data_IF_481700496594
#
_entry.id   IF_481700496594
#
_cell.length_a   1.000
_cell.length_b   1.000
_cell.length_c   1.000
_cell.angle_alpha   90.00
_cell.angle_beta   90.00
_cell.angle_gamma   90.00
#
_symmetry.space_group_name_H-M   'P 1'
#
loop_
_entity.id
_entity.type
_entity.pdbx_description
1 polymer ?
2 non-polymer ?
3 water ?
#
# COMPACT_ATOMS: atom_id res chain seq x y z
N UNK A 1 -12.41 21.55 7.38
CA UNK A 1 -11.92 22.70 8.21
C UNK A 1 -10.48 23.02 7.84
N UNK A 2 -9.73 23.54 8.80
CA UNK A 2 -8.32 23.91 8.61
C UNK A 2 -7.43 23.17 9.61
N UNK A 3 -6.29 22.68 9.12
CA UNK A 3 -5.34 21.91 9.91
C UNK A 3 -4.26 22.73 10.66
N UNK A 4 -3.71 22.18 11.76
CA UNK A 4 -2.67 22.87 12.52
C UNK A 4 -1.48 22.86 11.57
N UNK A 5 -0.49 23.71 11.80
CA UNK A 5 0.69 23.74 10.94
C UNK A 5 1.55 22.47 11.13
N UNK A 6 2.10 21.92 10.03
CA UNK A 6 2.95 20.72 10.16
C UNK A 6 4.15 21.06 11.07
N UNK A 7 4.60 20.10 11.86
CA UNK A 7 5.70 20.28 12.80
C UNK A 7 7.00 19.67 12.24
N UNK A 8 7.84 20.50 11.62
CA UNK A 8 9.09 20.01 11.02
C UNK A 8 10.12 19.47 11.99
N UNK A 9 10.18 20.07 13.18
CA UNK A 9 11.11 19.61 14.22
C UNK A 9 10.65 18.25 14.72
N UNK A 10 9.34 18.10 14.83
CA UNK A 10 8.78 16.82 15.24
C UNK A 10 9.09 15.75 14.18
N UNK A 11 8.87 16.05 12.90
CA UNK A 11 9.17 15.10 11.84
C UNK A 11 10.65 14.72 11.86
N UNK A 12 11.51 15.71 12.00
CA UNK A 12 12.95 15.46 12.06
C UNK A 12 13.27 14.46 13.16
N UNK A 13 12.65 14.65 14.32
CA UNK A 13 12.87 13.76 15.46
C UNK A 13 12.42 12.35 15.15
N UNK A 14 11.29 12.21 14.44
CA UNK A 14 10.78 10.90 14.07
C UNK A 14 11.78 10.14 13.20
N UNK A 15 12.31 10.82 12.18
CA UNK A 15 13.27 10.20 11.26
C UNK A 15 14.54 9.76 12.00
N UNK A 16 15.04 10.65 12.85
CA UNK A 16 16.25 10.38 13.62
C UNK A 16 16.06 9.16 14.50
N UNK A 17 14.88 9.05 15.10
CA UNK A 17 14.54 7.92 15.95
C UNK A 17 14.48 6.63 15.15
N UNK A 18 13.87 6.68 13.95
CA UNK A 18 13.77 5.49 13.10
C UNK A 18 15.19 5.00 12.80
N UNK A 19 16.11 5.92 12.55
CA UNK A 19 17.48 5.51 12.26
C UNK A 19 18.13 4.81 13.46
N UNK A 20 17.88 5.32 14.65
CA UNK A 20 18.46 4.74 15.87
C UNK A 20 17.87 3.35 16.14
N UNK A 21 16.71 3.06 15.54
CA UNK A 21 16.06 1.77 15.75
C UNK A 21 16.35 0.75 14.67
N UNK A 22 17.21 1.12 13.71
CA UNK A 22 17.57 0.19 12.67
C UNK A 22 17.29 0.51 11.20
N UNK A 23 16.57 1.59 10.90
CA UNK A 23 16.28 1.99 9.51
C UNK A 23 17.52 2.65 8.90
N UNK A 24 18.03 2.15 7.75
CA UNK A 24 19.22 2.80 7.16
C UNK A 24 18.95 4.25 6.76
N UNK A 25 17.73 4.51 6.31
CA UNK A 25 17.33 5.83 5.90
C UNK A 25 15.84 5.97 6.10
N UNK A 26 15.39 7.20 6.20
CA UNK A 26 13.98 7.48 6.39
C UNK A 26 13.73 8.88 5.85
N UNK A 27 12.55 9.10 5.28
CA UNK A 27 12.21 10.38 4.69
C UNK A 27 10.71 10.65 4.74
N UNK A 28 10.34 11.90 4.58
CA UNK A 28 8.94 12.27 4.59
C UNK A 28 8.73 13.57 3.76
N UNK A 29 7.64 13.59 3.00
CA UNK A 29 7.30 14.77 2.22
C UNK A 29 5.87 15.11 2.54
N UNK A 30 5.62 16.37 2.86
CA UNK A 30 4.27 16.84 3.13
C UNK A 30 3.94 17.89 2.06
N UNK A 31 2.83 17.69 1.37
CA UNK A 31 2.35 18.66 0.40
C UNK A 31 1.19 19.30 1.17
N UNK A 32 1.45 20.46 1.75
CA UNK A 32 0.45 21.17 2.53
C UNK A 32 -0.18 22.30 1.72
N UNK A 33 -1.17 21.93 0.93
CA UNK A 33 -1.89 22.89 0.11
C UNK A 33 -0.97 23.82 -0.65
N UNK A 34 0.01 23.24 -1.33
CA UNK A 34 0.93 24.02 -2.12
C UNK A 34 2.25 24.42 -1.49
N UNK A 35 2.44 24.18 -0.19
CA UNK A 35 3.70 24.49 0.51
C UNK A 35 4.29 23.13 0.86
N UNK A 36 5.49 22.87 0.38
CA UNK A 36 6.19 21.58 0.54
C UNK A 36 7.07 21.54 1.80
N UNK A 37 7.04 20.40 2.50
CA UNK A 37 7.90 20.18 3.66
C UNK A 37 8.58 18.90 3.26
N UNK A 38 9.90 18.86 3.33
CA UNK A 38 10.60 17.64 2.92
C UNK A 38 11.82 17.43 3.79
N UNK A 39 11.91 16.24 4.37
CA UNK A 39 13.02 15.90 5.25
C UNK A 39 13.46 14.46 4.98
N UNK A 40 14.76 14.23 5.14
CA UNK A 40 15.31 12.89 4.95
C UNK A 40 16.55 12.73 5.83
N UNK A 41 16.79 11.51 6.27
CA UNK A 41 17.98 11.25 7.06
C UNK A 41 18.47 9.84 6.73
N UNK A 42 19.77 9.68 6.64
CA UNK A 42 20.26 8.33 6.38
C UNK A 42 20.70 8.02 4.98
N UNK A 43 20.84 6.72 4.72
CA UNK A 43 21.34 6.22 3.45
C UNK A 43 20.34 5.45 2.61
N UNK A 44 20.45 5.62 1.29
CA UNK A 44 19.60 4.92 0.33
C UNK A 44 20.28 3.59 0.06
N UNK A 45 21.61 3.59 0.15
CA UNK A 45 22.38 2.37 -0.07
C UNK A 45 23.39 2.35 1.07
N UNK A 46 23.20 1.40 1.98
CA UNK A 46 24.07 1.29 3.15
C UNK A 46 25.49 0.81 2.81
N UNK A 47 25.66 0.17 1.66
CA UNK A 47 26.98 -0.32 1.27
C UNK A 47 27.85 0.75 0.61
N UNK A 48 27.26 1.55 -0.28
CA UNK A 48 27.98 2.61 -0.98
C UNK A 48 27.92 3.94 -0.23
N UNK A 49 26.93 4.09 0.64
CA UNK A 49 26.81 5.32 1.43
C UNK A 49 25.99 6.46 0.89
N UNK A 50 25.40 6.30 -0.29
CA UNK A 50 24.57 7.34 -0.92
C UNK A 50 23.43 7.71 0.01
N UNK A 51 23.26 9.02 0.22
CA UNK A 51 22.21 9.51 1.10
C UNK A 51 20.83 9.34 0.49
N UNK A 52 19.84 9.06 1.32
CA UNK A 52 18.46 8.90 0.84
C UNK A 52 17.88 10.32 0.68
N UNK A 53 17.00 10.53 -0.31
CA UNK A 53 16.38 11.84 -0.55
C UNK A 53 14.90 11.59 -0.84
N UNK A 54 14.08 12.63 -0.73
CA UNK A 54 12.65 12.51 -0.96
C UNK A 54 12.27 12.27 -2.42
N UNK A 55 13.24 12.28 -3.33
CA UNK A 55 12.92 12.04 -4.74
C UNK A 55 13.26 10.60 -5.11
N UNK A 56 13.85 9.86 -4.18
CA UNK A 56 14.18 8.46 -4.42
C UNK A 56 12.94 7.63 -4.62
N UNK A 57 12.97 6.75 -5.62
CA UNK A 57 11.85 5.87 -5.87
C UNK A 57 11.96 4.67 -4.94
N UNK A 58 10.84 4.03 -4.65
CA UNK A 58 10.82 2.91 -3.74
C UNK A 58 9.61 2.02 -4.01
N UNK A 59 9.57 0.83 -3.40
CA UNK A 59 8.45 -0.11 -3.54
C UNK A 59 7.41 0.23 -2.47
N UNK A 60 6.21 0.57 -2.91
CA UNK A 60 5.11 1.01 -2.01
C UNK A 60 4.33 -0.12 -1.31
N UNK A 61 4.60 -1.35 -1.73
CA UNK A 61 3.96 -2.50 -1.14
C UNK A 61 2.45 -2.41 -1.20
N UNK A 62 1.82 -2.59 -0.03
CA UNK A 62 0.35 -2.57 0.09
C UNK A 62 -0.40 -1.34 -0.35
N UNK A 63 0.30 -0.23 -0.54
CA UNK A 63 -0.36 0.98 -1.00
C UNK A 63 -0.95 0.64 -2.38
N UNK A 64 -0.37 -0.37 -3.04
CA UNK A 64 -0.85 -0.83 -4.34
C UNK A 64 -2.33 -1.17 -4.28
N UNK A 65 -2.82 -1.58 -3.12
CA UNK A 65 -4.23 -1.92 -2.99
C UNK A 65 -5.16 -0.77 -3.34
N UNK A 66 -4.74 0.46 -3.04
CA UNK A 66 -5.58 1.62 -3.38
C UNK A 66 -5.62 1.85 -4.90
N UNK A 67 -4.51 1.60 -5.60
CA UNK A 67 -4.48 1.77 -7.05
C UNK A 67 -5.44 0.75 -7.66
N UNK A 68 -5.40 -0.50 -7.17
CA UNK A 68 -6.29 -1.56 -7.63
C UNK A 68 -7.76 -1.21 -7.38
N UNK A 69 -8.05 -0.70 -6.19
CA UNK A 69 -9.40 -0.31 -5.83
C UNK A 69 -9.91 0.81 -6.75
N UNK A 70 -9.06 1.80 -7.03
CA UNK A 70 -9.48 2.89 -7.93
C UNK A 70 -9.89 2.37 -9.31
N UNK A 71 -9.11 1.45 -9.87
CA UNK A 71 -9.45 0.89 -11.17
C UNK A 71 -10.81 0.18 -11.07
N UNK A 72 -11.00 -0.63 -10.05
CA UNK A 72 -12.26 -1.35 -9.89
C UNK A 72 -13.45 -0.43 -9.72
N UNK A 73 -13.28 0.63 -8.95
CA UNK A 73 -14.36 1.58 -8.72
C UNK A 73 -14.69 2.33 -10.03
N UNK A 74 -13.69 2.52 -10.91
CA UNK A 74 -13.96 3.18 -12.19
C UNK A 74 -14.75 2.20 -13.06
N UNK A 75 -14.46 0.90 -12.95
CA UNK A 75 -15.21 -0.09 -13.70
C UNK A 75 -16.67 -0.10 -13.23
N UNK A 76 -16.92 0.17 -11.95
CA UNK A 76 -18.30 0.27 -11.42
C UNK A 76 -18.95 1.50 -12.05
N UNK A 77 -18.22 2.62 -12.12
CA UNK A 77 -18.74 3.85 -12.75
C UNK A 77 -19.14 3.59 -14.22
N UNK A 78 -18.35 2.76 -14.91
CA UNK A 78 -18.59 2.43 -16.32
C UNK A 78 -19.67 1.36 -16.55
N UNK A 79 -20.19 0.80 -15.46
CA UNK A 79 -21.24 -0.19 -15.51
C UNK A 79 -20.76 -1.59 -15.83
N UNK A 80 -19.48 -1.83 -15.66
CA UNK A 80 -18.90 -3.14 -15.97
C UNK A 80 -18.81 -4.06 -14.78
N UNK A 81 -18.92 -3.50 -13.59
CA UNK A 81 -18.80 -4.27 -12.34
C UNK A 81 -19.88 -3.81 -11.36
N UNK A 82 -20.40 -4.74 -10.58
CA UNK A 82 -21.39 -4.43 -9.54
C UNK A 82 -20.73 -4.92 -8.26
N UNK A 83 -20.53 -4.05 -7.28
CA UNK A 83 -19.87 -4.41 -6.01
C UNK A 83 -20.55 -5.54 -5.24
N UNK A 84 -21.85 -5.71 -5.44
CA UNK A 84 -22.56 -6.76 -4.70
C UNK A 84 -22.79 -8.06 -5.43
N UNK A 85 -22.23 -8.14 -6.64
CA UNK A 85 -22.32 -9.36 -7.41
C UNK A 85 -21.25 -10.27 -6.84
N UNK A 86 -21.50 -11.57 -6.95
CA UNK A 86 -20.59 -12.57 -6.51
C UNK A 86 -19.32 -12.54 -7.37
N UNK A 87 -18.17 -12.85 -6.75
CA UNK A 87 -16.91 -12.90 -7.48
C UNK A 87 -17.03 -13.99 -8.54
N UNK A 88 -17.65 -15.12 -8.20
CA UNK A 88 -17.84 -16.23 -9.11
C UNK A 88 -18.69 -15.90 -10.33
N UNK A 89 -19.43 -14.81 -10.27
CA UNK A 89 -20.26 -14.37 -11.39
C UNK A 89 -19.32 -13.95 -12.55
N UNK A 90 -18.20 -13.31 -12.17
CA UNK A 90 -17.22 -12.82 -13.14
C UNK A 90 -16.07 -13.80 -13.42
N UNK A 91 -15.72 -14.59 -12.39
CA UNK A 91 -14.65 -15.57 -12.48
C UNK A 91 -15.29 -16.89 -12.05
N UNK A 92 -16.01 -17.55 -12.99
CA UNK A 92 -16.66 -18.81 -12.64
C UNK A 92 -15.77 -19.91 -12.10
N UNK A 93 -16.23 -20.52 -11.01
CA UNK A 93 -15.51 -21.60 -10.38
C UNK A 93 -14.26 -21.21 -9.61
N UNK A 94 -14.03 -19.91 -9.40
CA UNK A 94 -12.83 -19.48 -8.70
C UNK A 94 -12.87 -19.73 -7.20
N UNK A 95 -13.89 -19.21 -6.54
CA UNK A 95 -14.01 -19.35 -5.10
C UNK A 95 -14.93 -20.51 -4.69
N UNK A 96 -14.67 -21.12 -3.52
CA UNK A 96 -15.52 -22.23 -3.10
C UNK A 96 -16.96 -21.82 -2.72
N UNK A 97 -17.16 -20.53 -2.45
CA UNK A 97 -18.46 -20.01 -2.05
C UNK A 97 -18.98 -18.91 -3.00
N UNK A 98 -20.18 -19.12 -3.53
CA UNK A 98 -20.83 -18.15 -4.43
C UNK A 98 -21.27 -16.87 -3.74
N UNK A 99 -21.37 -16.89 -2.42
CA UNK A 99 -21.83 -15.70 -1.69
C UNK A 99 -20.76 -14.64 -1.47
N UNK A 100 -19.51 -14.98 -1.73
CA UNK A 100 -18.43 -14.02 -1.55
C UNK A 100 -18.56 -13.01 -2.70
N UNK A 101 -18.78 -11.76 -2.34
CA UNK A 101 -18.96 -10.69 -3.29
C UNK A 101 -17.71 -9.83 -3.49
N UNK A 102 -17.75 -9.02 -4.54
CA UNK A 102 -16.65 -8.13 -4.84
C UNK A 102 -16.43 -7.14 -3.68
N UNK A 103 -17.52 -6.58 -3.14
CA UNK A 103 -17.40 -5.62 -2.02
C UNK A 103 -16.67 -6.22 -0.83
N UNK A 104 -16.99 -7.47 -0.50
CA UNK A 104 -16.35 -8.17 0.61
C UNK A 104 -14.84 -8.38 0.36
N UNK A 105 -14.49 -8.71 -0.88
CA UNK A 105 -13.10 -8.90 -1.27
C UNK A 105 -12.31 -7.58 -1.11
N UNK A 106 -12.92 -6.48 -1.53
CA UNK A 106 -12.28 -5.16 -1.46
C UNK A 106 -12.11 -4.56 -0.08
N UNK A 107 -12.95 -5.00 0.87
CA UNK A 107 -12.92 -4.49 2.25
C UNK A 107 -12.35 -5.52 3.25
N UNK A 108 -11.78 -6.60 2.71
CA UNK A 108 -11.18 -7.67 3.51
C UNK A 108 -12.16 -8.41 4.41
N UNK A 109 -13.37 -8.62 3.91
CA UNK A 109 -14.38 -9.33 4.68
C UNK A 109 -14.79 -10.63 4.01
N UNK A 110 -13.96 -11.12 3.10
CA UNK A 110 -14.29 -12.35 2.37
C UNK A 110 -14.01 -13.67 3.10
N UNK A 111 -13.12 -13.63 4.09
CA UNK A 111 -12.75 -14.83 4.80
C UNK A 111 -11.66 -15.61 4.06
N UNK A 112 -11.11 -15.09 2.96
CA UNK A 112 -10.07 -15.82 2.23
C UNK A 112 -8.74 -15.83 3.03
N UNK A 113 -8.19 -17.02 3.20
CA UNK A 113 -6.95 -17.17 3.98
C UNK A 113 -5.83 -16.43 3.27
N UNK A 114 -4.97 -15.77 4.04
CA UNK A 114 -3.86 -15.03 3.44
C UNK A 114 -2.67 -15.97 3.23
N UNK A 115 -2.37 -16.29 1.98
CA UNK A 115 -1.25 -17.20 1.66
C UNK A 115 0.14 -16.74 2.13
N UNK A 116 0.33 -15.44 2.36
CA UNK A 116 1.64 -14.96 2.81
C UNK A 116 1.98 -15.49 4.21
N UNK A 117 0.97 -15.92 4.97
CA UNK A 117 1.18 -16.50 6.31
C UNK A 117 1.99 -17.79 6.18
N UNK A 118 1.89 -18.43 5.03
CA UNK A 118 2.63 -19.65 4.74
C UNK A 118 4.00 -19.28 4.15
N UNK A 119 3.98 -18.39 3.16
CA UNK A 119 5.18 -17.95 2.49
C UNK A 119 6.25 -17.36 3.39
N UNK A 120 5.84 -16.45 4.26
CA UNK A 120 6.77 -15.74 5.10
C UNK A 120 6.78 -16.07 6.57
N UNK A 121 6.59 -17.34 6.91
CA UNK A 121 6.60 -17.78 8.30
C UNK A 121 7.98 -17.43 8.88
N UNK A 122 9.01 -17.53 8.04
CA UNK A 122 10.37 -17.18 8.41
C UNK A 122 10.71 -16.12 7.38
N UNK A 123 11.01 -14.92 7.86
CA UNK A 123 11.27 -13.76 7.01
C UNK A 123 12.28 -13.89 5.88
N UNK A 124 13.54 -14.07 6.21
CA UNK A 124 14.59 -14.16 5.17
C UNK A 124 14.47 -15.42 4.29
N UNK A 125 14.25 -16.62 4.87
CA UNK A 125 14.11 -17.82 4.03
C UNK A 125 12.92 -17.70 3.07
N UNK A 126 11.81 -17.12 3.54
CA UNK A 126 10.65 -16.92 2.71
C UNK A 126 10.96 -15.96 1.55
N UNK A 127 11.64 -14.85 1.86
CA UNK A 127 12.03 -13.90 0.84
C UNK A 127 12.93 -14.60 -0.20
N UNK A 128 13.90 -15.38 0.27
CA UNK A 128 14.79 -16.08 -0.66
C UNK A 128 14.02 -17.05 -1.54
N UNK A 129 12.98 -17.64 -0.97
CA UNK A 129 12.18 -18.61 -1.70
C UNK A 129 11.36 -17.98 -2.84
N UNK A 130 10.82 -16.80 -2.63
CA UNK A 130 9.98 -16.19 -3.65
C UNK A 130 10.53 -15.03 -4.45
N UNK A 131 11.62 -14.41 -3.99
CA UNK A 131 12.16 -13.23 -4.67
C UNK A 131 12.35 -13.34 -6.15
N UNK A 132 12.77 -14.50 -6.61
CA UNK A 132 13.00 -14.71 -8.05
C UNK A 132 11.94 -15.59 -8.75
N UNK A 133 10.78 -15.73 -8.12
CA UNK A 133 9.71 -16.54 -8.68
C UNK A 133 8.64 -15.72 -9.37
N UNK A 134 7.98 -16.32 -10.36
CA UNK A 134 6.90 -15.67 -11.08
C UNK A 134 5.67 -16.54 -10.90
N UNK A 135 4.61 -15.95 -10.32
CA UNK A 135 3.37 -16.64 -10.07
C UNK A 135 2.28 -16.08 -10.97
N UNK A 136 1.27 -16.90 -11.25
CA UNK A 136 0.11 -16.41 -11.99
C UNK A 136 -0.85 -16.08 -10.84
N UNK A 137 -1.90 -15.31 -11.10
CA UNK A 137 -2.87 -14.99 -10.07
C UNK A 137 -3.46 -16.29 -9.53
N UNK A 138 -3.77 -17.22 -10.43
CA UNK A 138 -4.35 -18.49 -10.05
C UNK A 138 -3.47 -19.23 -9.06
N UNK A 139 -2.17 -19.17 -9.26
CA UNK A 139 -1.22 -19.85 -8.36
C UNK A 139 -1.44 -19.41 -6.92
N UNK A 140 -1.57 -18.11 -6.72
CA UNK A 140 -1.74 -17.54 -5.38
C UNK A 140 -3.09 -17.87 -4.74
N UNK A 141 -4.14 -17.82 -5.56
CA UNK A 141 -5.48 -18.13 -5.10
C UNK A 141 -5.53 -19.58 -4.64
N UNK A 142 -4.92 -20.46 -5.41
CA UNK A 142 -4.88 -21.88 -5.08
C UNK A 142 -4.17 -22.12 -3.72
N UNK A 143 -3.10 -21.36 -3.47
CA UNK A 143 -2.35 -21.45 -2.21
C UNK A 143 -3.28 -21.09 -1.07
N UNK A 144 -4.09 -20.05 -1.29
CA UNK A 144 -5.04 -19.60 -0.28
C UNK A 144 -6.09 -20.66 -0.02
N UNK A 145 -6.62 -21.20 -1.12
CA UNK A 145 -7.68 -22.20 -1.11
C UNK A 145 -7.31 -23.58 -0.49
N UNK A 146 -6.01 -23.80 -0.24
CA UNK A 146 -5.59 -25.03 0.43
C UNK A 146 -6.09 -24.96 1.89
N UNK A 147 -6.37 -23.73 2.35
CA UNK A 147 -6.87 -23.51 3.71
C UNK A 147 -8.35 -23.16 3.62
N UNK A 148 -9.10 -23.42 4.68
CA UNK A 148 -10.50 -23.08 4.62
C UNK A 148 -10.65 -21.58 4.79
N UNK A 149 -11.88 -21.07 4.67
CA UNK A 149 -12.08 -19.65 4.88
C UNK A 149 -11.99 -19.43 6.39
N UNK A 150 -11.69 -18.21 6.79
CA UNK A 150 -11.53 -17.90 8.20
C UNK A 150 -12.83 -17.42 8.87
N UNK A 151 -13.81 -17.01 8.07
CA UNK A 151 -15.10 -16.52 8.58
C UNK A 151 -16.17 -16.56 7.49
N UNK A 152 -17.42 -16.38 7.86
CA UNK A 152 -18.51 -16.40 6.89
C UNK A 152 -18.35 -15.16 5.99
N UNK A 153 -18.83 -15.21 4.73
CA UNK A 153 -18.72 -14.07 3.82
C UNK A 153 -19.25 -12.76 4.42
N UNK A 154 -18.42 -11.74 4.40
CA UNK A 154 -18.80 -10.42 4.90
C UNK A 154 -18.87 -10.26 6.40
N UNK A 155 -18.71 -11.36 7.13
CA UNK A 155 -18.79 -11.40 8.60
C UNK A 155 -17.78 -10.64 9.44
N UNK A 156 -16.53 -10.50 8.99
CA UNK A 156 -15.54 -9.80 9.79
C UNK A 156 -14.35 -9.35 8.97
N UNK A 157 -13.65 -8.34 9.48
CA UNK A 157 -12.46 -7.86 8.80
C UNK A 157 -11.28 -8.78 9.13
N UNK A 158 -10.54 -9.16 8.12
CA UNK A 158 -9.37 -9.99 8.27
C UNK A 158 -8.49 -9.66 7.07
N UNK A 159 -7.39 -8.95 7.29
CA UNK A 159 -6.53 -8.57 6.17
C UNK A 159 -5.96 -9.78 5.45
N UNK A 160 -6.11 -9.77 4.13
CA UNK A 160 -5.61 -10.88 3.34
C UNK A 160 -5.17 -10.41 1.96
N UNK A 161 -3.91 -10.65 1.62
CA UNK A 161 -3.41 -10.27 0.29
C UNK A 161 -4.20 -10.97 -0.82
N UNK A 162 -4.70 -12.18 -0.53
CA UNK A 162 -5.49 -12.94 -1.49
C UNK A 162 -6.62 -12.10 -2.09
N UNK A 163 -7.21 -11.22 -1.29
CA UNK A 163 -8.29 -10.39 -1.79
C UNK A 163 -7.89 -9.51 -2.96
N UNK A 164 -6.69 -8.92 -2.92
CA UNK A 164 -6.27 -8.06 -4.01
C UNK A 164 -5.57 -8.78 -5.14
N UNK A 165 -5.33 -10.07 -4.96
CA UNK A 165 -4.84 -10.90 -6.05
C UNK A 165 -6.14 -11.18 -6.84
N UNK A 166 -7.25 -11.46 -6.14
CA UNK A 166 -8.54 -11.65 -6.79
C UNK A 166 -8.90 -10.36 -7.55
N UNK A 167 -8.58 -9.21 -6.96
CA UNK A 167 -8.85 -7.92 -7.58
C UNK A 167 -8.13 -7.78 -8.91
N UNK A 168 -6.85 -8.17 -8.94
CA UNK A 168 -6.08 -8.10 -10.17
C UNK A 168 -6.70 -8.99 -11.24
N UNK A 169 -7.07 -10.20 -10.84
CA UNK A 169 -7.70 -11.16 -11.73
C UNK A 169 -9.00 -10.62 -12.32
N UNK A 170 -9.76 -9.87 -11.52
CA UNK A 170 -11.02 -9.26 -11.95
C UNK A 170 -10.78 -8.18 -12.99
N UNK A 171 -9.87 -7.28 -12.69
CA UNK A 171 -9.53 -6.18 -13.59
C UNK A 171 -9.16 -6.76 -14.97
N UNK A 172 -8.26 -7.74 -14.99
CA UNK A 172 -7.84 -8.32 -16.27
C UNK A 172 -8.92 -9.05 -17.04
N UNK A 173 -9.79 -9.74 -16.33
CA UNK A 173 -10.88 -10.48 -16.95
C UNK A 173 -11.90 -9.54 -17.58
N UNK A 174 -12.27 -8.50 -16.84
CA UNK A 174 -13.25 -7.54 -17.29
C UNK A 174 -12.81 -6.60 -18.39
N UNK A 175 -11.56 -6.18 -18.36
CA UNK A 175 -11.06 -5.23 -19.33
C UNK A 175 -10.31 -5.88 -20.48
N UNK A 176 -9.88 -7.13 -20.29
CA UNK A 176 -9.12 -7.80 -21.31
C UNK A 176 -7.70 -7.26 -21.44
N UNK A 177 -7.27 -6.47 -20.46
CA UNK A 177 -5.93 -5.92 -20.49
C UNK A 177 -5.21 -6.33 -19.21
N UNK A 178 -3.90 -6.18 -19.22
CA UNK A 178 -3.10 -6.51 -18.07
C UNK A 178 -3.33 -5.38 -17.07
N UNK A 179 -3.08 -5.66 -15.81
CA UNK A 179 -3.27 -4.64 -14.81
C UNK A 179 -2.32 -3.43 -15.01
N UNK A 180 -1.15 -3.68 -15.59
CA UNK A 180 -0.18 -2.61 -15.85
C UNK A 180 -0.77 -1.55 -16.77
N UNK A 181 -1.44 -2.01 -17.83
CA UNK A 181 -2.09 -1.13 -18.79
C UNK A 181 -3.21 -0.34 -18.12
N UNK A 182 -4.03 -1.01 -17.31
CA UNK A 182 -5.12 -0.31 -16.63
C UNK A 182 -4.65 0.77 -15.66
N UNK A 183 -3.57 0.50 -14.92
CA UNK A 183 -3.01 1.48 -13.98
C UNK A 183 -2.49 2.68 -14.77
N UNK A 184 -1.80 2.39 -15.87
CA UNK A 184 -1.24 3.44 -16.72
C UNK A 184 -2.29 4.34 -17.31
N UNK A 185 -3.27 3.76 -18.01
CA UNK A 185 -4.31 4.54 -18.66
C UNK A 185 -5.26 5.27 -17.72
N UNK A 186 -5.62 4.62 -16.61
CA UNK A 186 -6.56 5.18 -15.67
C UNK A 186 -6.00 6.04 -14.55
N UNK A 187 -4.73 5.87 -14.21
CA UNK A 187 -4.17 6.62 -13.11
C UNK A 187 -2.85 7.32 -13.36
N UNK A 188 -1.83 6.57 -13.76
CA UNK A 188 -0.50 7.17 -13.93
C UNK A 188 -0.48 8.26 -14.94
N UNK A 189 -1.04 8.00 -16.11
CA UNK A 189 -1.05 9.00 -17.16
C UNK A 189 -1.89 10.23 -16.84
N UNK A 190 -3.17 10.04 -16.46
CA UNK A 190 -4.00 11.22 -16.15
C UNK A 190 -3.43 12.12 -15.06
N UNK A 191 -2.86 11.51 -14.02
CA UNK A 191 -2.30 12.27 -12.89
C UNK A 191 -0.86 12.70 -13.16
N UNK A 192 -0.28 12.20 -14.25
CA UNK A 192 1.11 12.51 -14.63
C UNK A 192 2.09 12.07 -13.56
N UNK A 193 1.94 10.83 -13.10
CA UNK A 193 2.80 10.24 -12.06
C UNK A 193 4.03 9.68 -12.76
N UNK A 194 5.00 10.55 -12.98
CA UNK A 194 6.22 10.16 -13.68
C UNK A 194 7.22 9.26 -12.94
N UNK A 195 7.05 9.09 -11.63
CA UNK A 195 7.94 8.24 -10.84
C UNK A 195 7.21 6.94 -10.46
N UNK A 196 6.04 6.71 -11.06
CA UNK A 196 5.22 5.55 -10.73
C UNK A 196 5.20 4.50 -11.83
N UNK A 197 5.47 3.26 -11.44
CA UNK A 197 5.55 2.13 -12.37
C UNK A 197 4.98 0.83 -11.80
N UNK A 198 4.61 -0.07 -12.71
CA UNK A 198 4.18 -1.42 -12.37
C UNK A 198 4.94 -2.21 -13.44
N UNK A 199 6.06 -2.81 -13.05
CA UNK A 199 6.91 -3.52 -14.01
C UNK A 199 6.99 -5.03 -13.87
N UNK A 200 6.18 -5.59 -12.97
CA UNK A 200 6.13 -7.04 -12.72
C UNK A 200 6.23 -7.83 -14.03
N UNK A 201 7.06 -8.89 -14.06
CA UNK A 201 7.93 -9.46 -13.04
C UNK A 201 9.38 -8.95 -13.02
N UNK A 202 9.63 -7.81 -13.64
CA UNK A 202 10.98 -7.26 -13.67
C UNK A 202 11.41 -6.97 -12.22
N UNK A 203 12.69 -7.23 -11.95
CA UNK A 203 13.27 -7.04 -10.63
C UNK A 203 13.97 -5.70 -10.42
N UNK A 204 14.15 -4.93 -11.49
CA UNK A 204 14.82 -3.65 -11.41
C UNK A 204 13.87 -2.50 -11.11
N UNK A 205 14.32 -1.58 -10.26
CA UNK A 205 13.53 -0.38 -9.96
C UNK A 205 14.12 0.68 -10.87
N UNK A 206 13.30 1.24 -11.78
CA UNK A 206 13.76 2.26 -12.72
C UNK A 206 14.21 3.54 -12.02
N UNK A 207 15.29 4.14 -12.52
CA UNK A 207 15.77 5.39 -11.95
C UNK A 207 16.45 5.32 -10.58
N UNK A 208 16.73 6.49 -10.03
CA UNK A 208 17.37 6.61 -8.74
C UNK A 208 16.36 6.20 -7.69
N UNK A 209 16.74 5.19 -6.91
CA UNK A 209 15.89 4.61 -5.88
C UNK A 209 16.62 4.33 -4.59
N UNK A 210 15.83 4.12 -3.54
CA UNK A 210 16.39 3.78 -2.25
C UNK A 210 16.41 2.27 -2.27
N UNK A 211 17.47 1.69 -1.70
CA UNK A 211 17.54 0.24 -1.61
C UNK A 211 16.73 -0.17 -0.39
N UNK A 212 16.22 -1.38 -0.41
CA UNK A 212 15.45 -1.88 0.71
C UNK A 212 16.28 -2.88 1.48
N UNK A 213 16.19 -2.84 2.80
CA UNK A 213 16.97 -3.74 3.64
C UNK A 213 16.06 -4.51 4.58
N UNK A 214 16.01 -5.82 4.37
CA UNK A 214 15.16 -6.72 5.15
C UNK A 214 15.81 -7.07 6.51
N UNK A 215 15.14 -6.75 7.61
CA UNK A 215 15.68 -7.09 8.93
C UNK A 215 15.43 -8.57 9.16
N UNK A 216 16.45 -9.31 9.58
CA UNK A 216 16.20 -10.74 9.81
C UNK A 216 15.41 -10.90 11.11
N UNK A 217 14.81 -12.07 11.27
CA UNK A 217 14.03 -12.36 12.48
C UNK A 217 14.88 -12.40 13.74
N UNK A 218 16.11 -12.89 13.61
CA UNK A 218 17.01 -12.99 14.76
C UNK A 218 17.61 -11.63 15.15
N UNK A 219 17.48 -11.27 16.43
CA UNK A 219 17.99 -10.00 16.96
C UNK A 219 19.48 -9.85 16.68
N UNK A 220 19.88 -8.69 16.16
CA UNK A 220 21.27 -8.46 15.86
C UNK A 220 21.78 -9.03 14.55
N UNK A 221 20.94 -9.70 13.78
CA UNK A 221 21.38 -10.28 12.51
C UNK A 221 21.72 -9.23 11.47
N UNK A 222 22.56 -9.60 10.50
CA UNK A 222 22.95 -8.70 9.43
C UNK A 222 21.76 -8.45 8.51
N UNK A 223 21.68 -7.23 7.96
CA UNK A 223 20.60 -6.87 7.05
C UNK A 223 20.80 -7.53 5.67
N UNK A 224 19.68 -7.85 5.03
CA UNK A 224 19.68 -8.48 3.72
C UNK A 224 19.18 -7.47 2.71
N UNK A 225 19.94 -7.27 1.63
CA UNK A 225 19.50 -6.31 0.62
C UNK A 225 18.37 -7.01 -0.11
N UNK A 226 17.15 -6.48 -0.01
CA UNK A 226 15.98 -7.07 -0.67
C UNK A 226 15.41 -6.18 -1.79
N UNK A 227 16.22 -5.27 -2.31
CA UNK A 227 15.75 -4.33 -3.32
C UNK A 227 15.14 -4.91 -4.59
N UNK A 228 15.87 -5.82 -5.22
CA UNK A 228 15.46 -6.41 -6.47
C UNK A 228 14.79 -7.75 -6.35
N UNK A 229 13.48 -7.77 -6.62
CA UNK A 229 12.69 -8.97 -6.55
C UNK A 229 11.55 -8.80 -7.54
N UNK A 230 10.88 -9.88 -7.86
CA UNK A 230 9.79 -9.82 -8.81
C UNK A 230 8.51 -9.25 -8.17
N UNK A 231 8.39 -9.40 -6.86
CA UNK A 231 7.19 -9.01 -6.11
C UNK A 231 6.01 -9.78 -6.75
N UNK A 232 6.30 -10.89 -7.41
CA UNK A 232 5.25 -11.67 -8.07
C UNK A 232 4.27 -12.31 -7.05
N UNK A 233 4.72 -12.43 -5.81
CA UNK A 233 3.87 -12.98 -4.76
C UNK A 233 2.74 -12.01 -4.38
N UNK A 234 2.86 -10.73 -4.76
CA UNK A 234 1.85 -9.72 -4.43
C UNK A 234 1.09 -9.14 -5.63
N UNK A 235 1.83 -8.76 -6.67
CA UNK A 235 1.25 -8.21 -7.89
C UNK A 235 0.25 -7.09 -7.61
N UNK A 236 -1.03 -7.29 -7.92
CA UNK A 236 -2.04 -6.25 -7.71
C UNK A 236 -2.33 -5.91 -6.25
N UNK A 237 -1.68 -6.66 -5.35
CA UNK A 237 -1.80 -6.45 -3.91
C UNK A 237 -0.59 -5.66 -3.39
N UNK A 238 0.48 -5.55 -4.19
CA UNK A 238 1.62 -4.81 -3.69
C UNK A 238 2.87 -4.59 -4.53
N UNK A 239 2.79 -4.62 -5.87
CA UNK A 239 3.99 -4.42 -6.69
C UNK A 239 4.22 -3.03 -7.30
N UNK A 240 3.44 -2.03 -6.92
CA UNK A 240 3.67 -0.70 -7.50
C UNK A 240 4.95 -0.04 -6.95
N UNK A 241 5.62 0.74 -7.80
CA UNK A 241 6.82 1.51 -7.48
C UNK A 241 6.41 2.98 -7.61
N UNK A 242 6.81 3.83 -6.68
CA UNK A 242 6.44 5.24 -6.77
C UNK A 242 7.42 6.11 -5.99
N UNK A 243 7.04 7.36 -5.70
CA UNK A 243 7.87 8.29 -4.96
C UNK A 243 6.94 9.06 -4.01
N UNK A 244 7.52 9.86 -3.12
CA UNK A 244 6.75 10.64 -2.16
C UNK A 244 5.82 11.65 -2.86
N UNK A 245 6.32 12.34 -3.88
CA UNK A 245 5.51 13.31 -4.60
C UNK A 245 4.33 12.62 -5.33
N UNK A 246 4.60 11.52 -6.04
CA UNK A 246 3.53 10.82 -6.78
C UNK A 246 2.45 10.25 -5.88
N UNK A 247 2.84 9.72 -4.72
CA UNK A 247 1.84 9.19 -3.79
C UNK A 247 1.04 10.35 -3.16
N UNK A 248 1.68 11.50 -2.96
CA UNK A 248 0.96 12.64 -2.40
C UNK A 248 -0.05 13.12 -3.44
N UNK A 249 0.39 13.12 -4.70
CA UNK A 249 -0.50 13.55 -5.79
C UNK A 249 -1.69 12.61 -5.88
N UNK A 250 -1.41 11.32 -5.94
CA UNK A 250 -2.46 10.31 -6.02
C UNK A 250 -3.48 10.39 -4.89
N UNK A 251 -3.05 10.40 -3.63
CA UNK A 251 -4.04 10.48 -2.54
C UNK A 251 -4.77 11.81 -2.48
N UNK A 252 -4.10 12.90 -2.83
CA UNK A 252 -4.80 14.18 -2.86
C UNK A 252 -5.88 14.12 -3.97
N UNK A 253 -5.53 13.60 -5.13
CA UNK A 253 -6.48 13.52 -6.25
C UNK A 253 -7.65 12.64 -5.88
N UNK A 254 -7.37 11.54 -5.19
CA UNK A 254 -8.39 10.61 -4.76
C UNK A 254 -9.38 11.25 -3.78
N UNK A 255 -8.87 11.85 -2.71
CA UNK A 255 -9.76 12.48 -1.73
C UNK A 255 -10.45 13.74 -2.23
N UNK A 256 -9.87 14.44 -3.21
CA UNK A 256 -10.55 15.63 -3.75
C UNK A 256 -11.58 15.30 -4.84
N UNK A 257 -11.79 14.01 -5.09
CA UNK A 257 -12.79 13.56 -6.03
C UNK A 257 -12.46 13.57 -7.51
N UNK A 258 -11.19 13.44 -7.87
CA UNK A 258 -10.79 13.48 -9.27
C UNK A 258 -10.65 12.14 -9.99
N UNK A 259 -10.73 11.06 -9.22
CA UNK A 259 -10.52 9.72 -9.76
C UNK A 259 -11.73 8.81 -10.00
N UNK A 260 -12.92 9.25 -9.59
CA UNK A 260 -14.13 8.46 -9.78
C UNK A 260 -15.30 9.34 -9.41
N UNK A 261 -16.51 8.82 -9.59
CA UNK A 261 -17.71 9.57 -9.26
C UNK A 261 -17.79 9.76 -7.75
N UNK A 262 -18.59 10.73 -7.31
CA UNK A 262 -18.77 11.00 -5.90
C UNK A 262 -19.42 9.78 -5.24
N UNK A 263 -20.31 9.11 -5.97
CA UNK A 263 -21.01 7.93 -5.45
C UNK A 263 -20.06 6.78 -5.14
N UNK A 264 -19.11 6.54 -6.03
CA UNK A 264 -18.13 5.48 -5.81
C UNK A 264 -17.11 5.89 -4.73
N UNK A 265 -16.77 7.17 -4.63
CA UNK A 265 -15.84 7.60 -3.57
C UNK A 265 -16.52 7.43 -2.20
N UNK A 266 -17.84 7.61 -2.11
CA UNK A 266 -18.53 7.40 -0.84
C UNK A 266 -18.53 5.90 -0.50
N UNK A 267 -18.65 5.05 -1.53
CA UNK A 267 -18.62 3.59 -1.34
C UNK A 267 -17.25 3.15 -0.77
N UNK A 268 -16.19 3.78 -1.27
CA UNK A 268 -14.83 3.48 -0.87
C UNK A 268 -14.55 3.86 0.56
N UNK A 269 -15.32 4.81 1.07
CA UNK A 269 -15.12 5.27 2.43
C UNK A 269 -16.15 4.71 3.40
N UNK A 270 -16.72 3.55 3.07
CA UNK A 270 -17.65 2.92 3.99
C UNK A 270 -16.76 2.08 4.88
N UNK A 271 -16.46 2.63 6.05
CA UNK A 271 -15.57 2.00 7.00
C UNK A 271 -16.01 0.76 7.75
N UNK A 272 -15.15 -0.24 7.71
CA UNK A 272 -15.33 -1.46 8.48
C UNK A 272 -14.30 -1.27 9.61
N UNK A 273 -14.68 -1.54 10.84
CA UNK A 273 -13.78 -1.39 11.98
C UNK A 273 -12.61 -2.37 11.95
N UNK A 274 -11.41 -1.83 12.14
CA UNK A 274 -10.17 -2.61 12.17
C UNK A 274 -9.77 -2.74 13.64
N UNK A 275 -9.75 -1.61 14.33
CA UNK A 275 -9.47 -1.53 15.77
C UNK A 275 -10.08 -0.22 16.24
N UNK A 276 -9.79 0.22 17.47
CA UNK A 276 -10.41 1.45 17.99
C UNK A 276 -10.02 2.77 17.33
N UNK A 277 -8.95 2.79 16.54
CA UNK A 277 -8.54 4.01 15.88
C UNK A 277 -8.35 3.85 14.37
N UNK A 278 -8.83 2.75 13.81
CA UNK A 278 -8.71 2.50 12.37
C UNK A 278 -9.91 1.87 11.73
N UNK A 279 -10.05 2.14 10.43
CA UNK A 279 -11.13 1.58 9.66
C UNK A 279 -10.58 1.24 8.29
N UNK A 280 -11.27 0.34 7.59
CA UNK A 280 -10.88 -0.05 6.24
C UNK A 280 -12.14 0.07 5.36
N UNK A 281 -12.01 0.76 4.24
CA UNK A 281 -13.15 0.91 3.33
C UNK A 281 -12.93 -0.08 2.21
N UNK A 282 -12.84 0.42 0.97
CA UNK A 282 -12.57 -0.45 -0.16
C UNK A 282 -11.15 -0.12 -0.65
N UNK A 283 -10.17 -0.92 -0.21
CA UNK A 283 -8.78 -0.67 -0.58
C UNK A 283 -8.29 0.69 -0.06
N UNK A 284 -8.80 1.11 1.10
CA UNK A 284 -8.45 2.39 1.71
C UNK A 284 -8.53 2.32 3.23
N UNK A 285 -7.53 2.85 3.92
CA UNK A 285 -7.52 2.85 5.38
C UNK A 285 -7.83 4.22 5.94
N UNK A 286 -8.44 4.22 7.11
CA UNK A 286 -8.69 5.45 7.81
C UNK A 286 -7.94 5.28 9.14
N UNK A 287 -7.17 6.31 9.51
CA UNK A 287 -6.45 6.30 10.77
C UNK A 287 -6.92 7.53 11.55
N UNK A 288 -7.28 7.34 12.81
CA UNK A 288 -7.75 8.43 13.68
C UNK A 288 -6.56 8.93 14.51
N UNK A 289 -6.19 10.20 14.31
CA UNK A 289 -5.07 10.81 15.00
C UNK A 289 -5.44 11.35 16.39
N UNK A 290 -4.44 11.54 17.25
CA UNK A 290 -4.63 12.01 18.61
C UNK A 290 -5.37 13.35 18.77
N UNK A 291 -5.13 14.27 17.85
CA UNK A 291 -5.75 15.59 17.92
C UNK A 291 -7.19 15.63 17.40
N UNK A 292 -7.77 14.47 17.12
CA UNK A 292 -9.15 14.41 16.65
C UNK A 292 -9.47 14.49 15.17
N UNK A 293 -8.49 14.34 14.31
CA UNK A 293 -8.78 14.37 12.89
C UNK A 293 -8.44 13.00 12.33
N UNK A 294 -9.15 12.61 11.28
CA UNK A 294 -8.91 11.34 10.63
C UNK A 294 -8.22 11.60 9.29
N UNK A 295 -7.32 10.72 8.92
CA UNK A 295 -6.62 10.82 7.64
C UNK A 295 -6.91 9.53 6.86
N UNK A 296 -6.76 9.61 5.54
CA UNK A 296 -7.12 8.51 4.65
C UNK A 296 -6.02 8.15 3.69
N UNK A 297 -5.78 6.88 3.50
CA UNK A 297 -4.71 6.49 2.59
C UNK A 297 -4.41 5.03 2.78
N UNK A 298 -3.13 4.67 2.82
CA UNK A 298 -2.76 3.27 2.99
C UNK A 298 -1.32 3.19 3.47
N UNK A 299 -1.01 2.09 4.14
CA UNK A 299 0.34 1.77 4.63
C UNK A 299 0.83 0.66 3.70
N UNK A 300 2.14 0.46 3.64
CA UNK A 300 2.67 -0.56 2.79
C UNK A 300 3.90 -1.16 3.41
N UNK A 301 3.98 -2.48 3.34
CA UNK A 301 5.12 -3.23 3.83
C UNK A 301 5.48 -4.23 2.75
N UNK A 302 6.68 -4.14 2.23
CA UNK A 302 7.12 -5.09 1.23
C UNK A 302 8.54 -5.29 1.74
N UNK A 303 9.21 -6.37 1.39
CA UNK A 303 10.55 -6.61 1.93
C UNK A 303 11.50 -5.42 1.75
N UNK A 304 11.94 -4.87 2.88
CA UNK A 304 12.86 -3.74 2.88
C UNK A 304 12.27 -2.36 2.82
N UNK A 305 10.95 -2.22 2.81
CA UNK A 305 10.32 -0.89 2.74
C UNK A 305 9.02 -0.77 3.53
N UNK A 306 8.94 0.26 4.37
CA UNK A 306 7.73 0.56 5.16
C UNK A 306 7.23 1.91 4.62
N UNK A 307 5.99 1.96 4.14
CA UNK A 307 5.43 3.19 3.57
C UNK A 307 4.12 3.62 4.27
N UNK A 308 3.98 4.91 4.53
CA UNK A 308 2.76 5.51 5.08
C UNK A 308 2.38 6.61 4.06
N UNK A 309 1.21 6.51 3.45
CA UNK A 309 0.77 7.52 2.49
C UNK A 309 -0.66 7.86 2.87
N UNK A 310 -0.85 9.05 3.43
CA UNK A 310 -2.16 9.49 3.90
C UNK A 310 -2.47 10.93 3.54
N UNK A 311 -3.75 11.24 3.39
CA UNK A 311 -4.18 12.57 3.03
C UNK A 311 -5.38 12.95 3.89
N UNK A 312 -5.62 14.25 4.02
CA UNK A 312 -6.75 14.75 4.79
C UNK A 312 -8.03 14.48 4.01
N UNK A 313 -9.17 14.61 4.67
CA UNK A 313 -10.46 14.36 4.02
C UNK A 313 -10.66 15.04 2.68
N UNK A 314 -10.20 16.29 2.55
CA UNK A 314 -10.38 17.03 1.30
C UNK A 314 -9.19 16.99 0.36
N UNK A 315 -8.17 16.23 0.74
CA UNK A 315 -6.98 16.11 -0.07
C UNK A 315 -6.04 17.30 -0.10
N UNK A 316 -6.32 18.36 0.65
CA UNK A 316 -5.46 19.54 0.64
C UNK A 316 -4.09 19.32 1.27
N UNK A 317 -3.98 18.35 2.17
CA UNK A 317 -2.70 18.05 2.77
C UNK A 317 -2.49 16.56 2.64
N UNK A 318 -1.36 16.18 2.07
CA UNK A 318 -1.04 14.76 1.92
C UNK A 318 0.39 14.55 2.43
N UNK A 319 0.66 13.34 2.91
CA UNK A 319 1.97 13.01 3.44
C UNK A 319 2.39 11.59 3.07
N UNK A 320 3.64 11.43 2.67
CA UNK A 320 4.17 10.12 2.36
C UNK A 320 5.48 10.04 3.11
N UNK A 321 5.65 8.95 3.86
CA UNK A 321 6.84 8.70 4.66
C UNK A 321 7.33 7.31 4.29
N UNK A 322 8.64 7.12 4.28
CA UNK A 322 9.24 5.85 3.90
C UNK A 322 10.52 5.61 4.72
N UNK A 323 10.69 4.38 5.20
CA UNK A 323 11.90 4.00 5.90
C UNK A 323 12.31 2.75 5.11
N UNK A 324 13.56 2.71 4.67
CA UNK A 324 14.03 1.56 3.89
C UNK A 324 14.44 0.27 4.62
N UNK A 325 13.57 -0.19 5.51
CA UNK A 325 13.75 -1.48 6.17
C UNK A 325 12.35 -2.03 6.45
N UNK A 326 12.25 -3.32 6.72
CA UNK A 326 10.97 -3.91 7.10
C UNK A 326 11.30 -5.00 8.11
N UNK A 327 10.27 -5.63 8.69
CA UNK A 327 10.42 -6.66 9.71
C UNK A 327 11.14 -6.07 10.92
N UNK A 328 10.77 -4.84 11.25
CA UNK A 328 11.34 -4.13 12.39
C UNK A 328 10.18 -3.33 12.93
N UNK A 329 9.44 -3.89 13.88
CA UNK A 329 8.27 -3.19 14.40
C UNK A 329 8.53 -1.86 15.08
N UNK A 330 9.72 -1.66 15.63
CA UNK A 330 10.06 -0.40 16.28
C UNK A 330 10.04 0.69 15.23
N UNK A 331 10.71 0.45 14.10
CA UNK A 331 10.75 1.41 13.02
C UNK A 331 9.32 1.64 12.50
N UNK A 332 8.56 0.55 12.39
CA UNK A 332 7.18 0.63 11.90
C UNK A 332 6.34 1.56 12.78
N UNK A 333 6.37 1.36 14.10
CA UNK A 333 5.59 2.20 15.03
C UNK A 333 6.10 3.63 15.07
N UNK A 334 7.41 3.81 15.04
CA UNK A 334 8.01 5.14 15.01
C UNK A 334 7.59 5.93 13.77
N UNK A 335 7.69 5.31 12.59
CA UNK A 335 7.32 5.99 11.35
C UNK A 335 5.86 6.47 11.30
N UNK A 336 4.97 5.80 12.03
CA UNK A 336 3.55 6.20 12.08
C UNK A 336 3.39 7.59 12.71
N UNK A 337 4.36 7.98 13.52
CA UNK A 337 4.34 9.27 14.19
C UNK A 337 4.47 10.44 13.20
N UNK A 338 4.96 10.18 11.99
CA UNK A 338 5.05 11.26 11.02
C UNK A 338 3.65 11.83 10.80
N UNK A 339 2.64 10.98 10.89
CA UNK A 339 1.24 11.40 10.70
C UNK A 339 0.82 12.38 11.76
N UNK A 340 1.24 12.13 12.99
CA UNK A 340 0.90 13.01 14.11
C UNK A 340 1.55 14.40 13.95
N UNK A 341 2.82 14.39 13.57
CA UNK A 341 3.56 15.63 13.37
C UNK A 341 3.05 16.43 12.18
N UNK A 342 2.81 15.72 11.08
CA UNK A 342 2.35 16.35 9.85
C UNK A 342 0.93 16.90 9.90
N UNK A 343 0.03 16.21 10.60
CA UNK A 343 -1.36 16.65 10.66
C UNK A 343 -1.79 17.33 11.95
N UNK A 344 -1.31 16.84 13.09
CA UNK A 344 -1.67 17.43 14.38
C UNK A 344 -0.74 18.59 14.77
N UNK A 345 0.47 18.61 14.19
CA UNK A 345 1.42 19.67 14.46
C UNK A 345 2.12 19.59 15.80
N UNK A 346 2.68 20.71 16.25
CA UNK A 346 3.38 20.76 17.53
C UNK A 346 2.42 20.48 18.69
N UNK A 347 2.84 19.65 19.67
CA UNK A 347 2.01 19.32 20.83
C UNK A 347 1.79 20.50 21.78
#
# INVERSE_FOLDING_TARGET
ADLPAPDDTGLQAVLHTALSQGAPGAMVRVDDNGTIHQLSEGVADRATGRAITTTDRFRVGSVTKSFSAVVLLQLVDEGKLDLDASVNTYLPGLLPDDRITVRQVMSHRSGLYDYTNDMFAQTVPGFESVRNKVFSYQDLITLSLKHGVTNAPGAAYSYSNTNFVVAGMLIEKLTGHSVATEYQNRIFTPLNLTDTFYVHPDTVIPGTHANGYLTPDEAGGALVDSTEQTVSWAQSAGAVISSTQDLDTFFSALMSGQLMSAAQLAQMQQWTTVNSTQGYGLGLRRRDLSCGISVYGHTGTVQGYYTYAFASKDGKRSVTALANTSNNVNVLNTMARTLESAFCGKPTT
#
